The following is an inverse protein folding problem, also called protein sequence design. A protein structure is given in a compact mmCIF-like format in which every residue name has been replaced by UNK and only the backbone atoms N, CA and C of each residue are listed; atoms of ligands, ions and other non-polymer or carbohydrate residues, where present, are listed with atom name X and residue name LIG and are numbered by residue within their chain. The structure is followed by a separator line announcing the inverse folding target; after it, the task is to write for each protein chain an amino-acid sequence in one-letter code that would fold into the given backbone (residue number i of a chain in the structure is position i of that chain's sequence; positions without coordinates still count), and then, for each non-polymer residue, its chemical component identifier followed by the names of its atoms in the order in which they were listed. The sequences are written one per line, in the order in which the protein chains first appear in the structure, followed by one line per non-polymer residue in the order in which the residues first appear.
data_IF_164746953212
#
_entry.id   IF_164746953212
#
_cell.length_a   1.000
_cell.length_b   1.000
_cell.length_c   1.000
_cell.angle_alpha   90.00
_cell.angle_beta   90.00
_cell.angle_gamma   90.00
#
_symmetry.space_group_name_H-M   'P 1'
#
loop_
_entity.id
_entity.type
_entity.pdbx_description
1 polymer ?
#
# COMPACT_ATOMS: atom_id res chain seq x y z
N UNK A 1 7.39 13.07 4.72
CA UNK A 1 7.95 11.50 4.00
C UNK A 1 7.34 11.64 2.37
N UNK A 2 7.38 11.87 1.14
CA UNK A 2 7.05 11.32 -0.05
C UNK A 2 7.94 9.96 -0.18
N UNK A 3 6.65 9.28 -0.63
CA UNK A 3 6.42 7.70 -0.87
C UNK A 3 7.03 8.11 -3.00
N UNK A 4 8.04 7.46 -3.45
CA UNK A 4 7.88 6.46 -4.53
C UNK A 4 7.27 5.92 -5.41
N UNK A 5 7.04 5.92 -6.44
CA UNK A 5 6.47 4.97 -7.51
C UNK A 5 7.04 3.74 -7.19
N UNK A 6 6.19 2.68 -7.09
CA UNK A 6 6.86 1.46 -7.22
C UNK A 6 7.59 1.02 -5.86
N UNK A 7 7.41 1.89 -4.86
CA UNK A 7 7.67 1.19 -3.69
C UNK A 7 7.78 0.82 -2.93
N UNK A 8 7.98 -0.05 -1.95
CA UNK A 8 7.54 -1.49 -1.19
C UNK A 8 8.16 -1.62 0.25
N UNK A 9 7.08 -0.74 0.61
CA UNK A 9 7.13 -0.80 2.27
C UNK A 9 6.39 -1.60 3.02
N UNK A 10 6.71 -1.55 4.30
CA UNK A 10 5.92 -2.84 5.51
C UNK A 10 5.15 -1.40 5.88
N UNK A 11 3.95 -1.56 6.29
CA UNK A 11 2.55 -1.02 6.48
C UNK A 11 1.94 -1.21 7.49
N UNK A 12 1.36 -0.72 8.77
CA UNK A 12 0.79 -1.16 10.25
C UNK A 12 -0.98 -0.95 9.70
N UNK A 13 -1.38 -2.16 9.67
CA UNK A 13 -3.04 -1.50 9.32
C UNK A 13 -3.89 -1.08 10.84
N UNK A 14 -4.22 -0.08 10.63
CA UNK A 14 -5.07 0.73 11.88
C UNK A 14 -6.37 0.42 11.43
N UNK A 15 -7.12 0.42 10.69
CA UNK A 15 -8.39 0.33 10.91
C UNK A 15 -9.05 -0.89 9.40
N UNK A 16 -9.97 -1.70 9.24
CA UNK A 16 -10.09 -2.62 8.20
C UNK A 16 -11.32 -1.73 7.44
N UNK A 17 -12.00 -1.58 5.91
CA UNK A 17 -13.22 -1.52 5.88
C UNK A 17 -13.46 -2.72 4.94
N UNK A 18 -15.00 -3.09 4.14
CA UNK A 18 -15.52 -3.75 3.18
C UNK A 18 -14.77 -3.52 1.58
N UNK A 19 -14.36 -2.18 1.64
CA UNK A 19 -13.39 -2.23 0.19
C UNK A 19 -12.11 -1.71 0.53
N UNK A 20 -11.58 -2.15 2.07
CA UNK A 20 -10.34 -2.10 2.25
C UNK A 20 -9.42 -1.67 3.29
N UNK A 21 -8.53 -1.45 3.41
CA UNK A 21 -7.75 -1.22 4.77
C UNK A 21 -7.51 0.10 5.31
N UNK A 22 -7.21 0.45 6.60
CA UNK A 22 -6.75 2.14 6.59
C UNK A 22 -5.11 1.15 7.64
N UNK A 23 -4.43 1.87 6.70
CA UNK A 23 -2.88 1.79 7.33
C UNK A 23 -2.05 2.91 7.81
N UNK A 24 -1.07 3.25 8.76
CA UNK A 24 0.05 3.81 9.29
C UNK A 24 1.26 3.77 8.56
N UNK A 25 2.21 4.20 8.15
CA UNK A 25 3.42 4.31 7.30
C UNK A 25 3.75 5.90 8.12
N UNK A 26 5.21 5.28 8.86
CA UNK A 26 5.39 6.19 9.68
C UNK A 26 5.14 7.66 9.88
N UNK A 27 3.40 7.29 10.41
CA UNK A 27 2.76 8.35 11.26
C UNK A 27 1.88 8.82 10.29
N UNK A 28 2.00 8.70 8.88
CA UNK A 28 0.43 8.98 7.83
C UNK A 28 -0.42 7.86 7.76
N UNK A 29 -1.55 8.68 7.91
CA UNK A 29 -2.72 7.52 7.73
C UNK A 29 -3.09 7.26 5.68
N UNK A 30 -3.60 6.08 5.48
CA UNK A 30 -3.40 5.84 4.40
C UNK A 30 -4.29 4.88 4.19
N UNK A 31 -5.05 4.74 2.34
CA UNK A 31 -6.33 3.93 2.03
C UNK A 31 -5.93 2.57 1.06
N UNK A 32 -6.03 1.26 1.20
CA UNK A 32 -5.70 0.31 0.40
C UNK A 32 -6.79 -0.27 0.06
N UNK A 33 -6.55 -0.68 -1.66
CA UNK A 33 -7.52 -2.06 -1.63
C UNK A 33 -7.68 -3.37 -1.52
N UNK A 34 -8.28 -3.78 -0.29
CA UNK A 34 -8.11 -4.79 -0.38
C UNK A 34 -8.85 -6.36 -0.89
N UNK A 35 -8.22 -6.89 -2.06
CA UNK A 35 -8.89 -8.03 -2.52
C UNK A 35 -7.87 -9.03 -2.10
N UNK A 36 -6.59 -8.85 -1.01
CA UNK A 36 -6.37 -9.68 -0.46
C UNK A 36 -6.86 -10.01 0.71
N UNK A 37 -6.64 -11.16 1.74
CA UNK A 37 -7.10 -12.19 2.33
C UNK A 37 -7.59 -11.08 3.59
N UNK A 38 -8.69 -10.35 4.22
CA UNK A 38 -9.05 -9.00 4.96
C UNK A 38 -7.79 -8.92 6.20
N UNK A 39 -7.24 -8.46 5.86
CA UNK A 39 -6.27 -7.68 6.97
C UNK A 39 -6.67 -7.87 7.98
N UNK A 40 -6.14 -7.36 9.29
CA UNK A 40 -6.42 -7.47 10.60
C UNK A 40 -5.46 -6.12 10.85
N UNK A 41 -6.49 -5.65 11.46
CA UNK A 41 -6.18 -4.35 12.82
C UNK A 41 -4.73 -4.79 13.52
N UNK A 42 -3.99 -3.97 13.54
CA UNK A 42 -2.33 -4.14 13.99
C UNK A 42 -1.48 -5.25 13.04
N UNK A 43 -2.29 -5.74 12.23
CA UNK A 43 -1.32 -6.71 11.35
C UNK A 43 -0.28 -5.80 10.50
N UNK A 44 0.68 -6.19 10.35
CA UNK A 44 1.78 -5.90 9.19
C UNK A 44 1.25 -6.28 8.07
N UNK A 45 1.37 -5.27 7.01
CA UNK A 45 1.02 -5.69 5.62
C UNK A 45 2.37 -5.21 4.83
N UNK A 46 2.79 -6.40 3.62
CA UNK A 46 3.72 -5.95 3.10
C UNK A 46 2.94 -5.10 1.16
N UNK A 47 2.94 -4.18 0.69
CA UNK A 47 2.54 -3.48 -0.19
C UNK A 47 3.59 -2.52 -1.19
N UNK A 48 2.91 -2.14 -2.35
CA UNK A 48 3.47 -1.06 -3.10
C UNK A 48 3.29 -0.21 -3.05
N UNK A 49 3.40 1.11 -3.64
CA UNK A 49 3.13 2.07 -3.98
C UNK A 49 2.75 1.96 -5.40
N UNK A 50 1.77 2.44 -6.06
CA UNK A 50 0.92 2.49 -7.57
C UNK A 50 0.73 3.59 -7.64
N UNK A 51 0.99 5.27 -7.34
CA UNK A 51 0.89 6.83 -7.61
C UNK A 51 0.83 7.42 -6.26
N UNK A 52 2.42 8.24 -6.29
CA UNK A 52 2.66 8.81 -4.99
C UNK A 52 2.04 10.23 -5.19
N UNK A 53 1.72 10.31 -6.19
CA UNK A 53 1.40 11.73 -6.83
C UNK A 53 -0.18 12.16 -6.22
N UNK A 54 -0.75 11.27 -5.64
CA UNK A 54 -2.41 10.97 -5.83
C UNK A 54 -2.65 11.93 -4.20
N UNK A 55 -3.38 12.27 -4.47
CA UNK A 55 -3.85 13.89 -3.08
C UNK A 55 -5.20 13.22 -2.45
N UNK A 56 -5.94 12.91 -1.16
CA UNK A 56 -4.65 13.34 0.11
C UNK A 56 -4.02 12.10 0.29
N UNK A 57 -4.24 11.09 -0.40
CA UNK A 57 -3.06 9.64 -0.05
C UNK A 57 -2.67 9.16 -1.20
N UNK A 58 -1.46 8.91 -1.38
CA UNK A 58 -0.81 7.82 -2.03
C UNK A 58 -1.78 6.79 -2.61
N UNK A 59 -1.69 6.64 -3.84
CA UNK A 59 -2.28 4.76 -4.45
C UNK A 59 -1.55 3.95 -3.70
N UNK A 60 -2.15 2.65 -3.10
CA UNK A 60 -1.37 1.84 -2.87
C UNK A 60 -1.91 0.41 -3.49
N UNK A 61 -1.72 -0.77 -3.46
CA UNK A 61 -1.67 -1.75 -3.28
C UNK A 61 -0.63 -2.98 -2.51
N UNK A 62 -1.83 -3.57 -2.15
CA UNK A 62 -1.04 -4.79 -1.06
C UNK A 62 -1.15 -6.40 -1.91
N UNK A 63 -1.78 -6.25 -3.20
CA UNK A 63 -2.15 -7.69 -4.27
C UNK A 63 -0.83 -8.07 -4.63
N UNK A 64 -0.62 -9.38 -4.84
CA UNK A 64 0.45 -10.05 -5.08
C UNK A 64 0.87 -9.23 -6.09
N UNK A 65 -0.49 -9.00 -7.46
CA UNK A 65 0.28 -9.02 -8.51
C UNK A 65 0.73 -7.30 -8.83
N UNK A 66 0.14 -6.28 -8.15
CA UNK A 66 0.23 -5.30 -8.05
C UNK A 66 1.66 -5.05 -7.78
N UNK A 67 2.25 -5.84 -6.51
CA UNK A 67 3.77 -5.91 -5.96
C UNK A 67 4.62 -6.55 -7.29
N UNK A 68 3.80 -7.53 -8.00
CA UNK A 68 4.95 -8.01 -9.21
C UNK A 68 5.31 -7.02 -10.42
N UNK A 69 3.95 -5.88 -10.69
CA UNK A 69 3.95 -5.36 -11.36
C UNK A 69 4.97 -4.07 -10.85
N UNK A 70 4.83 -3.63 -9.71
CA UNK A 70 5.82 -2.66 -9.41
C UNK A 70 7.27 -3.22 -9.58
N UNK A 71 7.46 -4.33 -8.97
CA UNK A 71 8.98 -5.08 -8.68
C UNK A 71 9.75 -4.94 -10.33
N UNK A 72 9.02 -5.27 -11.22
CA UNK A 72 9.21 -5.03 -12.80
C UNK A 72 9.40 -3.91 -13.22
N UNK A 73 8.22 -2.79 -13.16
CA UNK A 73 8.53 -1.62 -13.64
C UNK A 73 10.05 -0.77 -12.56
N UNK A 74 10.25 -1.13 -11.59
CA UNK A 74 11.35 -0.51 -10.57
C UNK A 74 13.03 -1.09 -11.39
N UNK A 75 12.90 -2.50 -11.58
CA UNK A 75 14.23 -2.94 -12.66
C UNK A 75 14.04 -2.11 -14.19
N UNK A 76 12.98 -1.93 -14.96
CA UNK A 76 13.08 -1.13 -15.61
C UNK A 76 13.24 0.65 -15.76
N UNK A 77 13.59 0.89 -15.01
CA UNK A 77 13.31 2.20 -14.47
C UNK A 77 15.54 2.90 -13.85
#
# INVERSE_FOLDING_TARGET
MMFRNHEEPDVIVVAVAPVGAKVEVDRAEEVFDAEAAPPRAGGRLHGCVLDATREPFPRWSALRDGIAIARRLREDA
#
